data_IF_710744526067
#
_entry.id   IF_710744526067
#
_cell.length_a   1.000
_cell.length_b   1.000
_cell.length_c   1.000
_cell.angle_alpha   90.00
_cell.angle_beta   90.00
_cell.angle_gamma   90.00
#
_symmetry.space_group_name_H-M   'P 1'
#
loop_
_entity.id
_entity.type
_entity.pdbx_description
1 polymer ?
#
# COMPACT_ATOMS: atom_id res chain seq x y z
N UNK A 1 15.48 -11.25 -2.95
CA UNK A 1 13.80 -10.93 -3.12
C UNK A 1 13.18 -10.34 -1.93
N UNK A 2 13.39 -10.18 -0.39
CA UNK A 2 12.93 -9.73 0.21
C UNK A 2 13.42 -7.91 0.40
N UNK A 3 14.42 -7.50 -0.36
CA UNK A 3 15.04 -6.67 -0.56
C UNK A 3 14.02 -5.70 -1.42
N UNK A 4 13.83 -6.44 -3.06
CA UNK A 4 13.20 -5.98 -4.33
C UNK A 4 11.74 -5.62 -3.30
N UNK A 5 11.22 -6.84 -2.33
CA UNK A 5 9.33 -6.38 -2.43
C UNK A 5 9.47 -5.11 -1.21
N UNK A 6 10.68 -5.15 -0.57
CA UNK A 6 10.45 -4.11 0.47
C UNK A 6 10.43 -2.60 0.10
N UNK A 7 11.26 -2.65 -1.28
CA UNK A 7 11.02 -1.58 -1.84
C UNK A 7 9.79 -0.87 -2.59
N UNK A 8 9.47 -2.30 -3.27
CA UNK A 8 8.24 -2.31 -3.31
C UNK A 8 6.87 -1.59 -2.54
N UNK A 9 7.13 -2.49 -1.38
CA UNK A 9 5.84 -2.38 -0.72
C UNK A 9 5.82 -0.33 -0.15
N UNK A 10 7.57 0.03 0.25
CA UNK A 10 7.17 1.23 0.40
C UNK A 10 7.15 2.15 -0.68
N UNK A 11 7.01 2.18 -2.11
CA UNK A 11 6.86 2.53 -3.43
C UNK A 11 4.89 2.77 -3.17
N UNK A 12 4.54 1.83 -2.89
CA UNK A 12 2.61 1.14 -2.81
C UNK A 12 2.56 1.98 -1.50
N UNK A 13 3.29 2.00 -0.55
CA UNK A 13 2.25 3.20 0.53
C UNK A 13 2.74 4.67 0.49
N UNK A 14 4.22 4.75 -0.10
CA UNK A 14 3.83 6.53 -0.75
C UNK A 14 2.59 6.42 -1.58
N UNK A 15 2.44 5.65 -2.96
CA UNK A 15 1.32 6.25 -3.73
C UNK A 15 -0.13 6.01 -2.75
N UNK A 16 -0.50 5.33 -1.85
CA UNK A 16 -1.57 5.12 -0.76
C UNK A 16 -1.68 6.97 -0.46
N UNK A 17 -0.71 7.41 0.35
CA UNK A 17 -0.65 8.97 0.36
C UNK A 17 -0.63 9.89 -0.31
N UNK A 18 0.06 10.15 -2.05
CA UNK A 18 0.21 10.94 -2.78
C UNK A 18 -1.22 11.32 -3.68
N UNK A 19 -1.71 10.10 -4.16
CA UNK A 19 -2.85 9.55 -4.91
C UNK A 19 -3.70 8.22 -4.40
N UNK A 20 -4.62 9.44 -3.27
CA UNK A 20 -5.08 8.06 -3.14
C UNK A 20 -6.68 8.20 -3.42
N UNK A 21 -6.96 8.98 -4.92
CA UNK A 21 -7.93 8.36 -5.87
C UNK A 21 -7.69 7.42 -6.31
N UNK A 22 -6.41 7.42 -6.86
CA UNK A 22 -5.75 6.01 -8.06
C UNK A 22 -6.05 5.06 -7.39
N UNK A 23 -5.75 4.79 -6.16
CA UNK A 23 -5.75 3.83 -5.49
C UNK A 23 -7.27 3.24 -5.11
N UNK A 24 -7.87 4.47 -4.89
CA UNK A 24 -9.31 3.60 -4.94
C UNK A 24 -9.71 3.28 -5.65
N UNK A 25 -9.27 4.00 -7.33
CA UNK A 25 -9.77 3.49 -8.74
C UNK A 25 -9.41 1.88 -8.98
N UNK A 26 -8.11 1.38 -8.13
CA UNK A 26 -7.55 0.41 -8.35
C UNK A 26 -8.48 -0.77 -7.17
N UNK A 27 -8.62 -0.09 -6.74
CA UNK A 27 -9.15 -0.91 -5.50
C UNK A 27 -10.98 -1.03 -5.88
N UNK A 28 -11.50 -0.28 -6.43
CA UNK A 28 -13.09 -0.30 -7.04
C UNK A 28 -13.04 -1.36 -8.51
N UNK A 29 -11.63 -1.37 -9.50
CA UNK A 29 -11.43 -2.66 -9.68
C UNK A 29 -11.44 -3.73 -9.95
N UNK A 30 -10.81 -3.99 -8.57
CA UNK A 30 -10.81 -5.20 -8.08
C UNK A 30 -12.04 -6.12 -7.42
N UNK A 31 -12.64 -5.09 -6.82
CA UNK A 31 -14.33 -5.30 -6.18
C UNK A 31 -15.19 -5.43 -7.60
N UNK A 32 -14.63 -4.67 -8.90
CA UNK A 32 -15.88 -4.99 -10.12
C UNK A 32 -15.73 -6.33 -10.77
N UNK A 33 -14.30 -6.75 -10.33
CA UNK A 33 -13.67 -7.61 -11.23
C UNK A 33 -14.22 -9.00 -10.01
N UNK A 34 -14.73 -9.23 -8.72
CA UNK A 34 -15.52 -9.86 -7.52
C UNK A 34 -17.01 -9.53 -8.11
N UNK A 35 -17.86 -8.79 -8.71
CA UNK A 35 -19.20 -8.96 -9.03
C UNK A 35 -19.38 -8.13 -7.17
N UNK A 36 -18.57 -7.21 -6.80
CA UNK A 36 -19.22 -6.40 -5.76
C UNK A 36 -19.03 -5.07 -6.03
N UNK A 37 -20.35 -4.20 -5.88
CA UNK A 37 -19.68 -2.62 -6.04
C UNK A 37 -19.13 -2.03 -4.87
N UNK A 38 -18.35 -1.12 -4.37
CA UNK A 38 -17.53 -0.60 -3.38
C UNK A 38 -18.02 0.91 -3.27
N UNK A 39 -18.64 1.52 -1.97
CA UNK A 39 -19.25 2.44 -1.58
C UNK A 39 -17.95 3.38 -0.99
N UNK A 40 -17.42 4.48 -1.81
CA UNK A 40 -16.50 5.30 -0.71
C UNK A 40 -17.23 6.02 0.25
N UNK A 41 -16.60 5.46 1.24
CA UNK A 41 -16.82 5.78 2.50
C UNK A 41 -15.79 7.69 2.77
N UNK A 42 -16.71 7.95 3.50
CA UNK A 42 -16.54 9.63 3.60
C UNK A 42 -15.09 9.68 4.04
N UNK A 43 -14.37 8.66 4.87
CA UNK A 43 -12.67 8.78 5.26
C UNK A 43 -11.92 8.16 4.77
N UNK A 44 -12.76 7.78 3.58
CA UNK A 44 -11.42 6.85 2.30
C UNK A 44 -9.79 7.40 2.26
N UNK A 45 -9.69 8.43 2.94
CA UNK A 45 -8.64 9.12 2.24
C UNK A 45 -7.80 9.27 3.93
N UNK A 46 -8.32 9.08 4.62
CA UNK A 46 -7.98 8.67 6.07
C UNK A 46 -7.33 7.39 6.36
N UNK A 47 -7.93 6.13 5.62
CA UNK A 47 -7.96 4.89 5.85
C UNK A 47 -7.05 4.57 4.96
N UNK A 48 -7.28 4.67 3.58
CA UNK A 48 -6.02 5.05 2.52
C UNK A 48 -4.77 5.32 2.61
N UNK A 49 -4.49 6.70 3.78
CA UNK A 49 -3.23 7.02 4.55
C UNK A 49 -3.02 6.33 5.70
N UNK A 50 -3.45 5.20 5.91
CA UNK A 50 -3.14 4.96 7.45
C UNK A 50 -2.93 3.47 7.12
N UNK A 51 -3.62 2.67 5.80
CA UNK A 51 -2.63 1.48 5.04
C UNK A 51 -1.33 2.45 4.35
N UNK A 52 -0.90 3.08 3.85
CA UNK A 52 -0.47 3.48 3.63
C UNK A 52 1.04 3.85 4.29
N UNK A 53 0.89 4.08 5.31
CA UNK A 53 1.84 4.21 6.63
C UNK A 53 2.16 3.10 7.04
N UNK A 54 1.34 1.89 6.91
CA UNK A 54 1.63 0.47 7.73
C UNK A 54 2.53 -0.20 6.48
N UNK A 55 2.07 -0.10 4.82
CA UNK A 55 2.88 -0.37 3.85
C UNK A 55 4.13 -0.33 4.33
N UNK A 56 4.41 1.21 4.54
CA UNK A 56 6.14 2.02 4.19
C UNK A 56 6.59 1.08 5.77
N UNK A 57 6.01 1.36 6.90
CA UNK A 57 5.86 1.20 7.96
C UNK A 57 6.92 -0.84 7.51
N UNK A 58 6.32 -1.41 7.22
CA UNK A 58 6.44 -3.01 6.88
C UNK A 58 8.02 -3.08 6.02
N UNK A 59 7.77 -2.12 5.17
CA UNK A 59 8.27 -2.13 3.91
C UNK A 59 9.89 -1.85 4.36
N UNK A 60 9.93 -0.81 5.13
CA UNK A 60 11.22 0.06 6.24
C UNK A 60 11.92 -1.48 6.79
N UNK A 61 10.77 -2.17 7.77
CA UNK A 61 11.30 -2.91 8.74
C UNK A 61 11.79 -4.65 7.96
N UNK A 62 11.31 -4.81 6.50
CA UNK A 62 12.15 -5.73 5.55
C UNK A 62 13.20 -5.34 5.04
N UNK A 63 12.96 -3.94 4.86
CA UNK A 63 14.54 -3.56 4.27
C UNK A 63 15.63 -3.67 5.17
N UNK A 64 15.72 -3.17 6.62
CA UNK A 64 16.16 -3.48 7.55
C UNK A 64 16.88 -4.29 7.87
N UNK A 65 15.89 -5.55 7.91
CA UNK A 65 16.25 -7.46 8.27
C UNK A 65 16.87 -7.77 7.17
N UNK A 66 17.00 -7.26 5.36
CA UNK A 66 16.89 -7.44 4.62
C UNK A 66 18.76 -7.29 4.47
N UNK A 67 19.37 -6.06 4.79
CA UNK A 67 20.48 -5.44 5.23
C UNK A 67 21.19 -6.54 6.12
N UNK A 68 20.70 -6.53 7.44
CA UNK A 68 21.39 -7.57 8.70
C UNK A 68 21.56 -9.32 8.01
N UNK A 69 20.72 -9.69 7.35
CA UNK A 69 21.00 -10.99 7.07
C UNK A 69 22.29 -10.97 5.63
N UNK A 70 22.49 -9.69 4.65
CA UNK A 70 23.51 -9.78 4.08
C UNK A 70 25.12 -8.63 5.02
N UNK A 71 24.74 -8.74 6.29
CA UNK A 71 25.97 -8.85 6.31
C UNK A 71 26.40 -9.64 7.60
#
# INVERSE_FOLDING_TARGET
>A
MVFSASVIAIAFGLLCWFDSDMVFRLYEQDFKMFGKVMERTADWNTTARAQGTFFIILGVVGFLSSLTVAA
#
